data_IF_675772765660
#
_entry.id   IF_675772765660
#
_cell.length_a   1.000
_cell.length_b   1.000
_cell.length_c   1.000
_cell.angle_alpha   90.00
_cell.angle_beta   90.00
_cell.angle_gamma   90.00
#
_symmetry.space_group_name_H-M   'P 1'
#
loop_
_entity.id
_entity.type
_entity.pdbx_description
1 polymer ?
#
# COMPACT_ATOMS: atom_id res chain seq x y z
N UNK A 1 1.09 0.57 36.02
CA UNK A 1 1.76 -0.28 35.67
C UNK A 1 0.93 -1.14 35.14
N UNK A 2 0.78 -1.62 33.54
CA UNK A 2 0.42 -3.02 33.50
C UNK A 2 1.24 -3.69 32.62
N UNK A 3 2.06 -4.91 33.63
CA UNK A 3 2.65 -5.93 32.91
C UNK A 3 2.15 -7.04 32.12
N UNK A 4 2.20 -6.91 30.63
CA UNK A 4 1.41 -8.14 29.62
C UNK A 4 2.51 -8.88 29.35
N UNK A 5 2.47 -10.28 29.77
CA UNK A 5 3.11 -10.88 29.29
C UNK A 5 2.90 -11.60 28.37
N UNK A 6 3.70 -11.79 26.62
CA UNK A 6 3.52 -12.32 25.68
C UNK A 6 4.34 -12.96 25.13
N UNK A 7 4.46 -14.45 24.33
CA UNK A 7 4.71 -14.79 23.42
C UNK A 7 5.69 -13.74 22.83
N UNK A 8 7.25 -14.30 22.49
CA UNK A 8 8.01 -13.08 22.11
C UNK A 8 7.67 -13.36 20.19
N UNK A 9 7.83 -14.52 20.08
CA UNK A 9 7.73 -14.90 18.64
C UNK A 9 6.12 -15.36 18.19
N UNK A 10 5.09 -14.64 17.33
CA UNK A 10 3.92 -14.70 16.82
C UNK A 10 4.01 -14.32 15.35
N UNK A 11 3.13 -15.09 14.45
CA UNK A 11 2.85 -14.82 13.32
C UNK A 11 2.61 -13.64 12.64
N UNK A 12 3.60 -13.04 11.57
CA UNK A 12 3.20 -12.06 10.92
C UNK A 12 2.91 -11.91 9.53
N UNK A 13 2.19 -11.47 8.98
CA UNK A 13 1.33 -11.55 7.48
C UNK A 13 2.59 -10.15 7.11
N UNK A 14 3.70 -10.98 6.06
CA UNK A 14 4.56 -10.05 4.90
C UNK A 14 4.10 -10.63 3.91
N UNK A 15 3.85 -8.91 3.11
CA UNK A 15 3.70 -9.20 1.43
C UNK A 15 4.72 -9.06 0.98
N UNK A 16 4.76 -10.10 0.23
CA UNK A 16 6.11 -9.90 -1.15
C UNK A 16 5.87 -8.97 -2.32
N UNK A 17 7.19 -8.78 -2.82
CA UNK A 17 7.21 -7.86 -4.08
C UNK A 17 6.28 -8.57 -4.95
N UNK A 18 5.63 -9.76 -5.25
CA UNK A 18 5.09 -10.35 -6.00
C UNK A 18 3.52 -9.99 -5.70
N UNK A 19 3.65 -9.71 -4.85
CA UNK A 19 1.94 -9.61 -4.33
C UNK A 19 1.23 -10.73 -3.57
N UNK A 20 2.11 -11.74 -3.30
CA UNK A 20 1.90 -12.85 -2.52
C UNK A 20 2.26 -12.56 -1.01
N UNK A 21 1.28 -12.92 -0.16
CA UNK A 21 1.23 -12.22 1.44
C UNK A 21 2.10 -14.10 2.15
N UNK A 22 2.78 -14.09 2.66
CA UNK A 22 3.75 -15.15 3.44
C UNK A 22 3.13 -14.51 4.96
N UNK A 23 2.87 -15.80 5.91
CA UNK A 23 3.04 -15.99 7.14
C UNK A 23 3.87 -16.36 7.78
N UNK A 24 4.52 -15.47 8.33
CA UNK A 24 6.50 -15.88 9.36
C UNK A 24 6.64 -15.42 10.58
N UNK A 25 6.73 -16.37 11.18
CA UNK A 25 6.88 -16.30 12.61
C UNK A 25 7.90 -15.62 13.12
N UNK A 26 7.79 -14.09 13.54
CA UNK A 26 8.69 -13.11 14.02
C UNK A 26 8.93 -12.65 15.47
N UNK A 27 10.03 -12.35 16.05
CA UNK A 27 9.97 -11.78 17.13
C UNK A 27 10.42 -10.12 17.96
N UNK A 28 9.31 -9.64 17.89
CA UNK A 28 9.11 -7.92 17.63
C UNK A 28 9.79 -7.53 18.87
N UNK A 29 10.32 -8.11 19.64
CA UNK A 29 11.19 -7.61 20.40
C UNK A 29 12.42 -6.98 19.94
N UNK A 30 13.16 -7.48 18.86
CA UNK A 30 14.53 -7.44 18.61
C UNK A 30 14.22 -5.88 17.28
N UNK A 31 15.10 -5.42 16.92
CA UNK A 31 15.33 -4.51 16.10
C UNK A 31 14.85 -4.70 14.67
N UNK A 32 14.56 -3.82 13.84
CA UNK A 32 13.78 -3.52 12.56
C UNK A 32 14.63 -4.22 11.17
N UNK A 33 16.06 -3.98 11.49
CA UNK A 33 17.28 -4.62 10.95
C UNK A 33 17.37 -6.73 10.97
N UNK A 34 17.17 -6.74 12.50
CA UNK A 34 17.35 -8.20 12.81
C UNK A 34 16.43 -9.31 12.18
N UNK A 35 15.09 -8.05 12.22
CA UNK A 35 13.36 -9.02 12.03
C UNK A 35 13.93 -8.80 9.96
N UNK A 36 14.34 -8.07 9.62
CA UNK A 36 14.40 -8.08 8.26
C UNK A 36 15.31 -9.39 7.52
N UNK A 37 16.39 -9.31 8.40
CA UNK A 37 17.11 -10.55 8.24
C UNK A 37 16.22 -11.98 8.46
N UNK A 38 15.76 -11.87 8.98
CA UNK A 38 14.74 -13.38 10.14
C UNK A 38 13.91 -13.69 9.34
N UNK A 39 12.97 -12.66 8.23
CA UNK A 39 11.57 -12.64 7.39
C UNK A 39 12.57 -12.94 6.10
N UNK A 40 13.76 -12.19 5.60
CA UNK A 40 14.40 -12.58 3.95
C UNK A 40 15.30 -14.21 3.98
N UNK A 41 15.64 -14.35 5.39
CA UNK A 41 16.21 -16.07 5.41
C UNK A 41 14.98 -17.05 5.62
N UNK A 42 14.16 -16.86 5.83
CA UNK A 42 13.35 -17.69 5.97
C UNK A 42 12.26 -17.66 4.75
N UNK A 43 12.15 -16.49 3.50
CA UNK A 43 11.72 -16.81 2.87
C UNK A 43 12.50 -17.30 1.73
N UNK A 44 14.00 -17.43 1.70
CA UNK A 44 15.27 -17.44 0.64
C UNK A 44 15.54 -16.48 -0.02
N UNK A 45 15.61 -15.21 0.34
CA UNK A 45 16.02 -14.03 -0.26
C UNK A 45 17.45 -13.75 0.46
N UNK A 46 18.37 -13.75 -0.48
CA UNK A 46 19.83 -13.56 0.08
C UNK A 46 20.10 -11.87 0.25
N UNK A 47 19.92 -11.61 -0.70
CA UNK A 47 20.14 -10.03 -1.09
C UNK A 47 19.29 -9.06 0.08
N UNK A 48 19.36 -9.37 1.26
CA UNK A 48 18.78 -7.80 2.30
C UNK A 48 18.92 -7.32 2.72
N UNK A 49 20.14 -6.80 1.84
CA UNK A 49 20.53 -5.40 2.19
C UNK A 49 20.24 -4.56 0.98
N UNK A 50 19.98 -4.37 0.37
CA UNK A 50 18.85 -3.91 -0.93
C UNK A 50 17.27 -4.16 -0.74
N UNK A 51 17.07 -4.75 0.58
CA UNK A 51 15.76 -4.33 1.01
C UNK A 51 14.95 -3.58 1.70
N UNK A 52 14.09 -3.23 2.06
CA UNK A 52 13.50 -2.55 3.82
C UNK A 52 11.77 -3.07 3.61
N UNK A 53 12.05 -2.66 5.16
CA UNK A 53 10.26 -2.93 5.35
C UNK A 53 9.65 -1.93 5.20
N UNK A 54 8.01 -2.33 4.84
CA UNK A 54 7.32 -0.82 4.75
C UNK A 54 5.97 -1.21 5.49
N UNK A 55 5.73 -0.44 6.61
CA UNK A 55 4.50 -0.83 7.71
C UNK A 55 3.37 -1.22 6.52
N UNK A 56 2.70 -2.04 5.77
CA UNK A 56 0.96 -2.11 5.31
C UNK A 56 0.04 -1.52 6.01
N UNK A 57 0.37 -0.25 5.79
CA UNK A 57 -1.19 0.56 6.32
C UNK A 57 -2.58 -0.25 5.51
N UNK A 58 -3.28 -1.02 6.11
CA UNK A 58 -4.82 -1.63 5.39
C UNK A 58 -5.35 -0.21 5.20
N UNK A 59 -5.19 0.56 4.26
CA UNK A 59 -6.36 1.33 3.21
C UNK A 59 -7.48 0.35 3.35
N UNK A 60 -8.25 0.79 4.46
CA UNK A 60 -9.75 0.25 5.04
C UNK A 60 -10.12 1.16 3.41
N UNK A 61 -10.65 0.95 2.22
CA UNK A 61 -10.92 1.53 1.37
C UNK A 61 -12.07 2.75 1.59
N UNK A 62 -11.39 3.50 1.92
CA UNK A 62 -12.19 5.11 1.89
C UNK A 62 -11.95 5.47 0.37
N UNK A 63 -12.48 4.28 -0.50
CA UNK A 63 -12.32 5.27 -2.43
C UNK A 63 -14.17 5.16 -1.85
N UNK A 64 -14.89 5.94 -0.87
CA UNK A 64 -16.14 6.55 -1.34
C UNK A 64 -15.79 8.01 -1.04
N UNK A 65 -15.29 8.78 -2.36
CA UNK A 65 -15.61 10.35 -2.01
C UNK A 65 -14.65 10.70 -2.97
N UNK A 66 -14.31 10.32 -4.18
CA UNK A 66 -13.72 11.10 -5.24
C UNK A 66 -15.26 11.51 -6.14
N UNK A 67 -16.08 12.22 -5.57
CA UNK A 67 -17.29 12.60 -5.74
C UNK A 67 -17.55 14.21 -5.39
N UNK A 68 -16.35 14.94 -5.91
CA UNK A 68 -16.20 16.30 -5.97
C UNK A 68 -16.71 16.80 -7.52
N UNK A 69 -18.45 16.62 -7.43
CA UNK A 69 -19.53 17.47 -8.19
C UNK A 69 -20.98 17.08 -7.96
N UNK A 70 -21.92 17.70 -7.39
CA UNK A 70 -22.94 17.41 -7.50
C UNK A 70 -23.48 17.49 -9.10
N UNK A 71 -24.12 16.65 -9.85
CA UNK A 71 -24.36 16.30 -11.01
C UNK A 71 -25.62 17.21 -11.12
N UNK A 72 -25.37 18.64 -11.14
CA UNK A 72 -26.16 19.67 -11.62
C UNK A 72 -26.08 20.09 -12.95
N UNK A 73 -26.67 19.74 -13.69
CA UNK A 73 -27.30 20.47 -14.74
C UNK A 73 -26.49 21.41 -15.99
N UNK A 74 -24.97 21.32 -15.89
CA UNK A 74 -24.47 22.49 -16.66
C UNK A 74 -23.73 21.53 -17.85
N UNK A 75 -23.59 19.95 -17.75
CA UNK A 75 -22.48 19.53 -18.66
C UNK A 75 -22.96 19.46 -20.53
N UNK A 76 -24.51 19.65 -20.33
CA UNK A 76 -24.46 19.51 -21.91
C UNK A 76 -24.04 20.65 -22.64
N UNK A 77 -23.90 21.56 -22.10
CA UNK A 77 -23.34 22.79 -22.86
C UNK A 77 -22.15 23.07 -23.36
N UNK A 78 -20.79 21.92 -23.15
CA UNK A 78 -19.72 22.14 -22.91
C UNK A 78 -19.22 21.42 -24.35
N UNK A 79 -20.02 20.27 -24.51
CA UNK A 79 -19.75 19.52 -26.19
C UNK A 79 -19.00 20.63 -27.16
N UNK A 80 -20.27 21.31 -27.67
CA UNK A 80 -20.17 22.61 -28.52
C UNK A 80 -18.91 23.55 -28.11
N UNK A 81 -18.16 23.70 -26.99
CA UNK A 81 -17.14 24.05 -26.97
C UNK A 81 -15.98 23.58 -27.64
N UNK A 82 -15.98 21.83 -26.77
CA UNK A 82 -14.66 21.29 -26.64
C UNK A 82 -14.37 21.18 -28.32
N UNK A 83 -15.34 20.93 -29.01
CA UNK A 83 -15.36 20.66 -30.55
C UNK A 83 -14.70 21.40 -31.24
N UNK A 84 -14.86 23.35 -30.83
CA UNK A 84 -14.20 24.20 -31.28
C UNK A 84 -12.82 24.41 -31.31
N UNK A 85 -12.20 23.57 -29.82
CA UNK A 85 -11.09 23.45 -29.31
C UNK A 85 -10.05 22.72 -29.81
N UNK A 86 -10.58 21.99 -29.86
CA UNK A 86 -10.06 20.72 -30.87
C UNK A 86 -10.02 21.16 -32.65
N UNK A 87 -10.44 21.60 -33.31
CA UNK A 87 -10.26 22.27 -34.79
C UNK A 87 -9.66 23.09 -34.37
N UNK A 88 -8.97 24.04 -33.47
CA UNK A 88 -8.16 25.44 -33.68
C UNK A 88 -6.59 24.47 -32.76
N UNK A 89 -6.52 23.44 -32.62
CA UNK A 89 -5.20 22.78 -32.19
C UNK A 89 -5.00 21.89 -33.41
N UNK A 90 -4.31 22.13 -34.09
CA UNK A 90 -3.62 21.52 -35.04
C UNK A 90 -2.17 21.35 -34.84
N UNK A 91 -2.00 20.04 -33.82
CA UNK A 91 -0.50 19.31 -33.57
C UNK A 91 -0.78 18.20 -33.01
#
# INVERSE_FOLDING_TARGET
DILEYKKKQRPQKIRMLDGSVKTVMVDDSKTVGELLVTICSRIGITNYEEYSLIQETIEEKKEEGTGTLKKDRTLLRDERKMEKLKAKLHT
#
